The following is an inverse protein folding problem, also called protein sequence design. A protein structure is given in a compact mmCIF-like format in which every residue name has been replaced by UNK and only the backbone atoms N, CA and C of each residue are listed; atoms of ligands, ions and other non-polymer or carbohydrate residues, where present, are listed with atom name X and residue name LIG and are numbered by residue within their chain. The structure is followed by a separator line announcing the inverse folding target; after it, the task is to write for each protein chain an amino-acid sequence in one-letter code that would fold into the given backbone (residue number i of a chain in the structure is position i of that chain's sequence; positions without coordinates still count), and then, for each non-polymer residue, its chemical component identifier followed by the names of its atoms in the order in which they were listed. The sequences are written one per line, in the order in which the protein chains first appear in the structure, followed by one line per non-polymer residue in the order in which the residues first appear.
data_IF_012056143513
#
_entry.id   IF_012056143513
#
_cell.length_a   1.000
_cell.length_b   1.000
_cell.length_c   1.000
_cell.angle_alpha   90.00
_cell.angle_beta   90.00
_cell.angle_gamma   90.00
#
_symmetry.space_group_name_H-M   'P 1'
#
loop_
_entity.id
_entity.type
_entity.pdbx_description
1 polymer ?
#
# COMPACT_ATOMS: atom_id res chain seq x y z
N UNK A 1 -10.18 13.99 1.91
CA UNK A 1 -11.10 13.88 2.86
C UNK A 1 -10.77 13.47 4.00
N UNK A 2 -10.66 14.01 5.47
CA UNK A 2 -10.69 13.66 6.56
C UNK A 2 -11.46 12.00 6.58
N UNK A 3 -11.56 11.70 7.40
CA UNK A 3 -11.90 10.05 7.68
C UNK A 3 -11.51 9.68 8.93
N UNK A 4 -11.21 10.70 9.81
CA UNK A 4 -10.28 10.37 11.29
C UNK A 4 -11.89 9.69 11.60
N UNK A 5 -11.73 8.64 12.81
CA UNK A 5 -12.26 7.79 13.59
C UNK A 5 -13.01 6.89 12.93
N UNK A 6 -13.11 6.89 11.49
CA UNK A 6 -14.32 5.77 10.70
C UNK A 6 -13.34 4.61 10.70
N UNK A 7 -14.30 3.49 10.19
CA UNK A 7 -13.78 2.44 9.98
C UNK A 7 -14.27 2.20 8.08
N UNK A 8 -12.96 1.86 7.62
CA UNK A 8 -13.55 1.26 6.65
C UNK A 8 -13.17 -0.20 6.18
N UNK A 9 -14.19 -0.55 5.49
CA UNK A 9 -14.25 -2.11 4.85
C UNK A 9 -13.99 -2.58 3.99
N UNK A 10 -12.60 -3.28 3.35
CA UNK A 10 -12.53 -3.69 1.95
C UNK A 10 -12.97 -5.33 1.85
N UNK A 11 -13.84 -5.87 1.85
CA UNK A 11 -13.93 -7.53 1.39
C UNK A 11 -13.26 -8.34 0.36
N UNK A 12 -12.68 -7.48 -0.61
CA UNK A 12 -11.89 -8.24 -1.95
C UNK A 12 -10.55 -7.04 -2.43
N UNK A 13 -10.02 -7.18 -1.24
CA UNK A 13 -8.75 -6.11 -0.78
C UNK A 13 -7.47 -6.03 -2.53
N UNK A 14 -7.77 -7.42 -3.15
CA UNK A 14 -6.93 -7.38 -4.25
C UNK A 14 -5.61 -6.38 -4.22
N UNK A 15 -5.02 -5.27 -4.36
CA UNK A 15 -3.62 -4.59 -4.17
C UNK A 15 -4.22 -3.65 -3.56
N UNK A 16 -4.92 -3.17 -2.79
CA UNK A 16 -4.90 -2.99 -1.51
C UNK A 16 -5.68 -1.31 -1.41
N UNK A 17 -5.59 -0.95 -2.47
CA UNK A 17 -5.53 0.70 -2.77
C UNK A 17 -6.60 1.36 -1.84
N UNK A 18 -7.80 1.12 -2.22
CA UNK A 18 -9.03 1.38 -0.99
C UNK A 18 -8.94 1.55 0.38
N UNK A 19 -8.02 0.52 0.70
CA UNK A 19 -7.40 0.75 2.56
C UNK A 19 -6.10 1.71 2.98
N UNK A 20 -5.42 1.71 1.65
CA UNK A 20 -4.24 2.73 1.46
C UNK A 20 -4.68 3.90 1.63
N UNK A 21 -5.83 4.69 0.51
CA UNK A 21 -6.33 6.00 1.35
C UNK A 21 -6.52 5.73 2.17
N UNK A 22 -7.92 5.15 2.42
CA UNK A 22 -8.86 5.49 3.69
C UNK A 22 -7.70 5.62 4.64
N UNK A 23 -6.38 4.72 4.79
CA UNK A 23 -5.67 4.67 5.58
C UNK A 23 -5.02 6.23 6.08
N UNK A 24 -4.24 6.67 4.98
CA UNK A 24 -4.18 8.19 4.20
C UNK A 24 -5.06 9.25 4.68
N UNK A 25 -6.01 9.13 4.70
CA UNK A 25 -7.22 10.22 5.10
C UNK A 25 -7.79 10.05 6.76
N UNK A 26 -7.02 8.94 7.77
CA UNK A 26 -7.66 8.85 8.82
C UNK A 26 -8.26 7.84 9.34
N UNK A 27 -8.45 7.04 8.55
CA UNK A 27 -9.50 5.89 8.98
C UNK A 27 -8.47 4.85 9.58
N UNK A 28 -9.52 3.78 10.53
CA UNK A 28 -8.92 2.58 10.63
C UNK A 28 -9.89 1.24 9.49
N UNK A 29 -8.65 1.18 8.95
CA UNK A 29 -8.85 0.32 7.80
C UNK A 29 -9.23 -1.53 7.79
N UNK A 30 -9.83 -2.30 7.53
CA UNK A 30 -10.35 -3.48 7.97
C UNK A 30 -10.01 -4.06 6.22
N UNK A 31 -9.28 -5.59 6.22
CA UNK A 31 -9.58 -5.96 4.32
C UNK A 31 -9.21 -6.98 4.56
N UNK A 32 -10.17 -8.03 3.80
CA UNK A 32 -9.97 -8.99 3.42
C UNK A 32 -9.78 -10.14 2.05
N UNK A 33 -9.25 -10.77 1.52
CA UNK A 33 -9.92 -11.53 0.16
C UNK A 33 -9.63 -13.01 0.31
N UNK A 34 -10.23 -13.59 -0.71
CA UNK A 34 -10.35 -15.19 -1.33
C UNK A 34 -8.89 -15.01 -1.55
N UNK A 35 -8.23 -14.53 -2.15
CA UNK A 35 -6.96 -14.79 -2.35
C UNK A 35 -5.96 -14.28 -1.35
N UNK A 36 -4.88 -15.16 -0.61
CA UNK A 36 -4.28 -14.69 0.21
C UNK A 36 -3.27 -14.36 -0.15
N UNK A 37 -2.81 -14.40 -1.70
CA UNK A 37 -1.57 -13.32 -2.00
C UNK A 37 -2.21 -12.12 -2.00
N UNK A 38 -3.44 -11.46 -2.27
CA UNK A 38 -4.16 -10.14 -2.15
C UNK A 38 -3.95 -9.87 -0.58
N UNK A 39 -4.07 -10.59 -0.25
CA UNK A 39 -4.07 -9.72 1.47
C UNK A 39 -2.46 -9.50 1.64
N UNK A 40 -1.92 -10.30 1.00
CA UNK A 40 -0.24 -10.43 1.67
C UNK A 40 0.20 -9.15 0.94
N UNK A 41 -0.45 -8.64 -0.33
CA UNK A 41 0.26 -7.25 -1.52
C UNK A 41 -0.26 -6.45 -0.56
N UNK A 42 -1.65 -6.54 0.04
CA UNK A 42 -1.82 -5.20 0.87
C UNK A 42 -1.87 -5.01 2.14
N UNK A 43 -1.06 -6.26 2.72
CA UNK A 43 -0.47 -5.45 3.71
C UNK A 43 0.74 -5.33 3.92
N UNK A 44 1.24 -5.48 2.56
CA UNK A 44 3.12 -4.82 2.51
C UNK A 44 2.77 -3.51 2.31
N UNK A 45 1.61 -3.20 1.69
CA UNK A 45 1.65 -2.08 0.35
C UNK A 45 0.91 -0.96 1.90
N UNK A 46 0.05 -1.36 2.55
CA UNK A 46 -0.03 -0.49 4.09
C UNK A 46 0.86 -0.58 4.92
N UNK A 47 2.09 -0.85 4.68
CA UNK A 47 3.22 -1.40 5.28
C UNK A 47 4.15 0.15 4.89
N UNK A 48 4.23 -0.35 3.90
CA UNK A 48 5.18 0.40 2.53
C UNK A 48 4.15 2.52 2.71
N UNK A 49 3.15 2.32 3.03
CA UNK A 49 2.39 3.73 3.53
C UNK A 49 3.34 4.59 4.31
N UNK A 50 3.91 3.75 5.25
CA UNK A 50 4.49 4.38 6.92
C UNK A 50 5.68 4.85 6.35
N UNK A 51 6.35 5.09 5.29
CA UNK A 51 7.83 5.45 5.01
C UNK A 51 7.47 6.56 3.87
N UNK A 52 8.75 7.44 3.94
CA UNK A 52 8.94 8.84 3.18
C UNK A 52 9.49 7.96 2.03
N UNK A 53 8.65 8.38 1.27
CA UNK A 53 9.27 8.26 -0.49
C UNK A 53 9.94 8.94 -1.25
N UNK A 54 10.25 10.25 -0.34
CA UNK A 54 11.52 11.00 -0.35
C UNK A 54 12.94 10.46 0.76
N UNK A 55 12.82 10.12 0.67
CA UNK A 55 13.85 9.65 2.11
C UNK A 55 15.11 9.57 1.39
N UNK A 56 16.21 9.45 1.66
CA UNK A 56 17.38 8.84 1.02
C UNK A 56 17.65 7.21 0.83
N UNK A 57 17.00 6.38 1.83
CA UNK A 57 16.89 5.07 1.78
C UNK A 57 16.00 5.17 0.31
N UNK A 58 14.94 5.05 0.41
CA UNK A 58 14.21 5.17 -0.32
C UNK A 58 15.00 5.42 -2.60
N UNK A 59 15.63 6.55 -1.81
CA UNK A 59 16.31 6.83 -3.67
C UNK A 59 17.23 6.07 -3.59
N UNK A 60 18.24 5.19 -3.02
CA UNK A 60 19.42 4.60 -2.76
C UNK A 60 18.62 2.93 -3.73
N UNK A 61 17.26 2.77 -2.75
CA UNK A 61 16.84 1.20 -3.44
C UNK A 61 16.54 1.62 -5.04
N UNK A 62 16.09 2.85 -5.20
CA UNK A 62 15.15 3.36 -6.53
C UNK A 62 16.69 3.36 -7.59
N UNK A 63 18.02 3.76 -7.16
CA UNK A 63 18.78 4.01 -7.58
C UNK A 63 19.57 2.35 -8.02
N UNK A 64 19.61 1.39 -7.18
CA UNK A 64 19.78 -0.08 -7.31
C UNK A 64 18.99 -0.38 -7.92
N UNK A 65 17.77 -0.23 -8.12
CA UNK A 65 16.96 -0.83 -9.36
C UNK A 65 17.06 -0.45 -10.75
N UNK A 66 17.31 0.72 -10.79
CA UNK A 66 17.62 1.59 -11.74
C UNK A 66 18.29 0.91 -13.32
N UNK A 67 18.48 -0.30 -13.33
CA UNK A 67 19.06 -0.56 -14.54
C UNK A 67 18.48 -2.17 -14.94
N UNK A 68 17.66 -2.42 -13.82
CA UNK A 68 16.75 -4.05 -13.97
C UNK A 68 15.39 -3.40 -14.42
N UNK A 69 14.86 -2.21 -14.97
CA UNK A 69 13.54 -2.18 -15.12
C UNK A 69 12.73 -3.36 -15.68
N UNK A 70 11.93 -3.82 -14.66
CA UNK A 70 10.66 -4.66 -15.49
C UNK A 70 10.40 -4.27 -16.53
N UNK A 71 10.62 -4.85 -17.72
CA UNK A 71 9.58 -4.31 -19.59
C UNK A 71 8.37 -4.78 -19.09
N UNK A 72 7.61 -4.25 -18.42
CA UNK A 72 6.57 -4.19 -18.90
C UNK A 72 6.29 -4.05 -20.36
N UNK A 73 5.86 -5.05 -21.20
CA UNK A 73 5.08 -5.53 -22.47
C UNK A 73 4.50 -4.40 -22.68
#
# INVERSE_FOLDING_TARGET
MPLDGAVALDPFVGGGTSLVEAMRCGAHVIGDDIDSVATFITRFELSAAAYNPQSEEIAELRAAFGESGLRTA
#
